data_IF_930830153318
#
_entry.id   IF_930830153318
#
_cell.length_a   1.000
_cell.length_b   1.000
_cell.length_c   1.000
_cell.angle_alpha   90.00
_cell.angle_beta   90.00
_cell.angle_gamma   90.00
#
_symmetry.space_group_name_H-M   'P 1'
#
loop_
_entity.id
_entity.type
_entity.pdbx_description
1 polymer ?
#
# COMPACT_ATOMS: atom_id res chain seq x y z
N UNK A 1 19.02 -11.24 17.29
CA UNK A 1 17.61 -10.95 18.42
C UNK A 1 16.98 -10.65 16.99
N UNK A 2 15.85 -10.85 16.71
CA UNK A 2 14.90 -10.82 15.38
C UNK A 2 13.83 -9.43 15.77
N UNK A 3 14.47 -8.67 14.65
CA UNK A 3 13.47 -7.64 15.12
C UNK A 3 12.28 -7.44 13.84
N UNK A 4 11.25 -7.34 14.01
CA UNK A 4 10.14 -6.87 13.27
C UNK A 4 9.64 -5.67 13.37
N UNK A 5 9.41 -5.25 11.97
CA UNK A 5 8.85 -3.77 11.76
C UNK A 5 7.16 -4.25 11.35
N UNK A 6 6.90 -3.50 11.34
CA UNK A 6 5.13 -3.54 10.77
C UNK A 6 5.19 -1.82 9.64
N UNK A 7 4.11 -1.99 8.46
CA UNK A 7 4.33 -1.12 7.95
C UNK A 7 2.85 -0.41 7.77
N UNK A 8 2.34 0.61 7.83
CA UNK A 8 1.00 1.50 7.24
C UNK A 8 1.37 1.72 5.98
N UNK A 9 0.36 1.00 5.15
CA UNK A 9 0.02 1.79 3.64
C UNK A 9 -0.78 1.69 2.88
N UNK A 10 -0.45 2.40 1.75
CA UNK A 10 -1.73 3.04 0.85
C UNK A 10 -1.33 2.57 -0.45
N UNK A 11 -1.98 1.93 -1.23
CA UNK A 11 -2.62 1.41 -2.61
C UNK A 11 -3.29 2.22 -3.44
N UNK A 12 -2.72 2.28 -4.41
CA UNK A 12 -3.92 3.75 -5.50
C UNK A 12 -4.15 2.36 -6.76
N UNK A 13 -5.34 2.98 -7.37
CA UNK A 13 -6.05 2.70 -8.37
C UNK A 13 -5.34 3.98 -9.60
N UNK A 14 -5.18 3.49 -10.84
CA UNK A 14 -4.88 4.84 -11.57
C UNK A 14 -6.37 5.83 -11.50
N UNK A 15 -7.04 5.52 -11.28
CA UNK A 15 -8.55 6.45 -11.02
C UNK A 15 -8.10 7.33 -9.78
N UNK A 16 -7.15 6.99 -8.92
CA UNK A 16 -6.80 7.59 -7.72
C UNK A 16 -7.60 6.81 -6.07
N UNK A 17 -8.52 6.00 -6.64
CA UNK A 17 -9.00 5.27 -5.56
C UNK A 17 -7.96 4.59 -4.63
N UNK A 18 -7.78 5.07 -3.54
CA UNK A 18 -7.08 4.23 -2.37
C UNK A 18 -7.22 3.28 -1.43
N UNK A 19 -6.63 2.68 -0.77
CA UNK A 19 -6.66 1.83 0.21
C UNK A 19 -5.56 1.70 0.71
N UNK A 20 -5.87 1.83 2.04
CA UNK A 20 -5.08 1.89 3.34
C UNK A 20 -5.14 0.48 4.29
N UNK A 21 -3.67 0.05 4.29
CA UNK A 21 -3.59 -1.59 4.95
C UNK A 21 -2.50 -1.25 5.75
N UNK A 22 -2.40 -2.42 6.75
CA UNK A 22 -1.25 -2.65 7.61
C UNK A 22 -0.83 -3.58 7.27
N UNK A 23 0.70 -3.86 7.24
CA UNK A 23 1.03 -5.51 7.01
C UNK A 23 2.58 -5.44 8.10
N UNK A 24 2.44 -6.96 8.48
CA UNK A 24 4.35 -7.07 9.21
C UNK A 24 5.10 -7.34 8.11
N UNK A 25 4.87 -8.04 6.60
CA UNK A 25 5.79 -7.67 5.13
C UNK A 25 4.99 -7.32 4.23
N UNK A 26 5.50 -5.97 4.14
CA UNK A 26 5.40 -4.62 3.03
C UNK A 26 5.49 -6.05 1.11
N UNK A 27 6.30 -6.35 1.64
CA UNK A 27 6.80 -7.20 0.38
C UNK A 27 5.77 -7.69 -0.48
N UNK A 28 5.14 -8.78 0.44
CA UNK A 28 4.42 -10.25 0.36
C UNK A 28 2.86 -9.51 -0.39
N UNK A 29 2.23 -8.79 0.77
CA UNK A 29 1.38 -8.23 0.48
C UNK A 29 0.98 -7.18 -0.42
N UNK A 30 2.17 -6.39 -1.06
CA UNK A 30 2.13 -6.01 -2.32
C UNK A 30 2.10 -6.63 -2.97
N UNK A 31 2.36 -7.74 -3.67
CA UNK A 31 2.53 -8.93 -4.21
C UNK A 31 1.37 -9.33 -4.13
N UNK A 32 0.50 -9.44 -3.17
CA UNK A 32 -0.94 -10.25 -3.08
C UNK A 32 -1.97 -9.50 -3.99
N UNK A 33 -1.82 -7.85 -3.46
CA UNK A 33 -2.60 -6.27 -3.63
C UNK A 33 -2.58 -6.35 -5.50
N UNK A 34 -1.19 -6.53 -6.34
CA UNK A 34 -0.91 -6.80 -7.40
C UNK A 34 -1.57 -8.04 -8.32
N UNK A 35 -1.47 -9.12 -7.61
CA UNK A 35 -1.54 -10.26 -8.07
C UNK A 35 -3.43 -10.35 -7.95
N UNK A 36 -4.14 -9.65 -7.01
CA UNK A 36 -5.43 -9.64 -6.65
C UNK A 36 -6.00 -11.02 -6.05
N UNK A 37 -5.00 -11.58 -5.40
CA UNK A 37 -5.14 -12.92 -4.21
C UNK A 37 -6.19 -12.49 -3.58
N UNK A 38 -6.75 -11.89 -2.89
CA UNK A 38 -7.79 -11.62 -2.28
C UNK A 38 -8.45 -10.76 -2.26
N UNK A 39 -9.92 -11.60 -2.78
CA UNK A 39 -11.48 -10.64 -2.82
C UNK A 39 -11.35 -9.87 -1.74
N UNK A 40 -11.20 -8.48 -2.35
CA UNK A 40 -11.05 -7.32 -1.19
C UNK A 40 -11.53 -5.91 -1.96
N UNK A 41 -11.58 -5.00 -1.42
CA UNK A 41 -12.05 -3.85 -1.61
C UNK A 41 -11.06 -3.59 -2.45
N UNK A 42 -9.75 -3.63 -2.57
CA UNK A 42 -8.23 -3.51 -3.18
C UNK A 42 -8.51 -3.82 -4.47
N UNK A 43 -8.65 -5.26 -4.71
CA UNK A 43 -8.66 -5.74 -5.83
C UNK A 43 -10.49 -5.98 -6.77
N UNK A 44 -11.10 -5.15 -5.76
CA UNK A 44 -12.02 -4.52 -6.89
C UNK A 44 -11.98 -3.02 -7.49
N UNK A 45 -11.18 -2.56 -6.94
CA UNK A 45 -10.93 -0.85 -7.61
C UNK A 45 -9.59 -0.82 -8.06
N UNK A 46 -9.00 -1.76 -8.24
CA UNK A 46 -7.52 -2.41 -8.81
C UNK A 46 -6.60 -1.57 -8.23
N UNK A 47 -6.82 -1.50 -6.69
CA UNK A 47 -5.43 -0.73 -5.79
C UNK A 47 -4.08 -1.19 -5.75
N UNK A 48 -3.37 -1.08 -7.07
CA UNK A 48 -2.33 -2.09 -7.29
C UNK A 48 -0.93 -1.17 -7.46
N UNK A 49 -1.01 0.21 -6.72
CA UNK A 49 0.45 0.96 -6.99
C UNK A 49 0.52 1.21 -5.88
N UNK A 50 1.47 0.83 -4.91
CA UNK A 50 2.08 1.22 -4.06
C UNK A 50 2.53 3.00 -4.35
N UNK A 51 1.67 3.84 -3.37
CA UNK A 51 2.10 5.31 -3.56
C UNK A 51 2.52 6.02 -2.19
N UNK A 52 2.39 5.29 -1.23
CA UNK A 52 2.81 5.34 0.30
C UNK A 52 2.81 4.39 1.26
N UNK A 53 4.26 4.52 2.07
CA UNK A 53 4.03 3.71 3.12
C UNK A 53 5.07 4.31 4.35
N UNK A 54 4.65 3.57 5.73
CA UNK A 54 5.54 4.31 6.42
C UNK A 54 5.85 2.78 7.86
N UNK A 55 7.38 2.71 8.22
CA UNK A 55 7.74 1.96 8.71
C UNK A 55 7.15 2.13 10.44
N UNK A 56 7.07 1.34 11.15
CA UNK A 56 6.53 1.30 12.61
C UNK A 56 7.39 0.28 13.25
N UNK A 57 7.80 0.66 14.59
CA UNK A 57 8.83 -0.39 15.20
C UNK A 57 8.22 -1.50 15.97
N UNK A 58 6.57 -0.71 16.10
CA UNK A 58 5.66 -1.78 16.78
C UNK A 58 4.35 -2.15 16.19
N UNK A 59 3.29 -2.89 16.46
CA UNK A 59 2.22 -3.74 15.82
C UNK A 59 1.21 -2.71 16.24
N UNK A 60 1.16 -2.41 17.37
CA UNK A 60 0.35 -1.16 17.56
C UNK A 60 -0.02 -0.05 17.10
N UNK A 61 1.82 0.68 17.05
CA UNK A 61 2.06 1.72 15.90
C UNK A 61 1.45 2.07 14.76
N UNK A 62 1.51 0.96 14.02
CA UNK A 62 1.02 0.88 12.89
C UNK A 62 -0.41 0.53 12.25
N UNK A 63 -1.20 -0.20 13.63
CA UNK A 63 -1.99 -0.13 13.69
C UNK A 63 -3.11 1.40 13.91
N UNK A 64 -2.64 1.90 15.02
CA UNK A 64 -2.95 3.47 15.65
C UNK A 64 -2.75 4.08 14.31
N UNK A 65 -1.91 3.98 13.73
CA UNK A 65 -1.59 5.07 12.19
C UNK A 65 -2.56 4.88 11.00
N UNK A 66 -2.51 3.58 10.73
CA UNK A 66 -3.81 3.22 9.81
C UNK A 66 -5.40 3.57 9.94
N UNK A 67 -5.52 3.28 11.59
CA UNK A 67 -6.79 4.11 11.95
C UNK A 67 -7.03 5.53 11.67
N UNK A 68 -5.66 6.63 12.21
CA UNK A 68 -5.45 7.86 11.85
C UNK A 68 -5.65 7.89 10.66
N UNK A 69 -5.04 7.50 9.52
CA UNK A 69 -5.18 7.80 7.93
C UNK A 69 -6.92 7.12 7.69
N UNK A 70 -7.22 7.01 7.66
CA UNK A 70 -8.34 6.20 7.72
C UNK A 70 -9.60 7.32 7.64
N UNK A 71 -9.47 8.04 9.11
CA UNK A 71 -9.93 9.06 9.26
C UNK A 71 -9.93 10.31 8.46
N UNK A 72 -8.67 10.49 8.12
CA UNK A 72 -8.62 11.57 7.97
C UNK A 72 -9.27 11.75 6.33
N UNK A 73 -9.72 13.46 6.03
CA UNK A 73 -10.78 13.52 4.34
C UNK A 73 -9.50 12.98 3.27
N UNK A 74 -9.97 12.93 2.01
CA UNK A 74 -9.08 12.06 1.16
C UNK A 74 -8.37 13.68 0.54
N UNK A 75 -8.55 14.79 0.63
CA UNK A 75 -7.55 15.79 0.68
C UNK A 75 -6.71 16.21 1.23
N UNK A 76 -6.15 15.47 2.79
CA UNK A 76 -5.45 15.18 3.72
C UNK A 76 -4.37 13.93 3.57
N UNK A 77 -5.56 12.78 3.09
CA UNK A 77 -4.54 11.53 2.25
C UNK A 77 -3.68 12.05 1.25
N UNK A 78 -4.23 12.87 0.28
CA UNK A 78 -3.28 13.10 -0.59
C UNK A 78 -2.34 13.96 -0.35
N UNK A 79 -2.50 15.38 0.13
CA UNK A 79 -1.36 15.80 1.17
C UNK A 79 -0.17 15.36 1.52
N UNK A 80 -0.33 14.30 2.44
CA UNK A 80 0.63 13.54 2.88
C UNK A 80 1.61 12.81 1.99
N UNK A 81 0.54 11.90 0.87
CA UNK A 81 1.77 11.12 0.23
C UNK A 81 1.88 12.08 -0.67
N UNK A 82 1.12 13.25 -1.18
CA UNK A 82 2.24 13.44 -1.99
C UNK A 82 4.03 14.66 -1.72
N UNK A 83 3.70 14.51 -0.61
CA UNK A 83 4.92 14.94 0.45
C UNK A 83 6.12 14.02 -0.13
N UNK A 84 6.50 12.39 -0.06
CA UNK A 84 6.79 11.62 -0.54
C UNK A 84 6.89 11.00 -2.02
N UNK A 85 5.83 11.57 -2.36
CA UNK A 85 5.50 11.23 -3.80
C UNK A 85 4.46 11.85 -4.70
N UNK A 86 5.31 13.16 -5.27
CA UNK A 86 4.38 14.33 -5.59
C UNK A 86 3.65 13.76 -7.21
N UNK A 87 4.01 12.51 -8.00
CA UNK A 87 3.92 12.17 -9.51
C UNK A 87 3.17 10.88 -9.26
N UNK A 88 2.78 10.14 -8.37
CA UNK A 88 2.42 8.77 -7.77
C UNK A 88 2.86 7.50 -8.66
N UNK A 89 3.91 7.91 -8.44
CA UNK A 89 4.62 6.49 -9.11
C UNK A 89 4.68 5.60 -8.46
N UNK A 90 4.39 4.12 -9.06
CA UNK A 90 4.72 2.70 -7.70
C UNK A 90 5.78 2.74 -7.24
N UNK A 91 5.77 2.76 -6.10
CA UNK A 91 6.94 2.97 -5.80
C UNK A 91 7.86 1.48 -5.31
N UNK A 92 6.51 0.63 -5.69
CA UNK A 92 7.19 -0.96 -5.75
C UNK A 92 7.20 -1.59 -7.43
N UNK A 93 7.18 -0.76 -8.50
CA UNK A 93 7.21 -0.98 -9.47
C UNK A 93 8.90 -2.09 -9.88
N UNK A 94 9.76 -1.83 -9.01
CA UNK A 94 10.83 -3.28 -9.44
C UNK A 94 11.33 -3.97 -8.75
N UNK A 95 10.22 -4.23 -7.47
CA UNK A 95 10.21 -5.06 -6.71
C UNK A 95 10.32 -6.59 -7.11
N UNK A 96 8.93 -6.63 -8.05
CA UNK A 96 9.27 -7.82 -9.10
C UNK A 96 9.47 -8.23 -10.48
N UNK A 97 9.66 -9.58 -10.98
CA UNK A 97 10.02 -9.72 -11.80
C UNK A 97 8.26 -9.56 -12.92
N UNK A 98 8.28 -9.66 -14.25
CA UNK A 98 7.06 -9.60 -14.93
C UNK A 98 6.56 -10.76 -14.46
N UNK A 99 7.27 -12.49 -14.64
CA UNK A 99 6.61 -13.55 -13.80
C UNK A 99 6.36 -13.84 -13.34
N UNK A 100 6.13 -12.63 -12.04
CA UNK A 100 5.49 -12.61 -10.57
C UNK A 100 4.19 -11.84 -10.98
N UNK A 101 3.90 -11.16 -11.69
CA UNK A 101 3.08 -10.45 -11.90
C UNK A 101 2.05 -10.86 -13.04
N UNK A 102 1.34 -11.90 -12.15
CA UNK A 102 0.19 -12.80 -13.29
C UNK A 102 -1.27 -11.97 -13.19
N UNK A 103 -1.73 -10.85 -12.21
CA UNK A 103 -2.53 -10.50 -12.46
C UNK A 103 -2.32 -8.80 -13.16
N UNK A 104 -1.42 -8.74 -13.17
CA UNK A 104 -0.78 -7.25 -14.35
C UNK A 104 -0.63 -7.64 -15.97
N UNK A 105 -0.34 -8.78 -15.90
CA UNK A 105 -0.15 -9.17 -17.41
C UNK A 105 -1.85 -9.54 -18.15
N UNK A 106 -2.29 -9.26 -17.89
CA UNK A 106 -3.92 -9.64 -18.10
C UNK A 106 -4.67 -8.27 -19.05
#
# INVERSE_FOLDING_TARGET
MYERYCYTYTVASRSLTLYIGMTSDLDKRIFEHKNKLHESFSAIYNCDRLVWFERCAHALSAIAREKQFKGWTRAKKITLIKKTNPTWVDLSEAWYTPEQLVGAAS
#
